data_IF_299113448079
#
_entry.id   IF_299113448079
#
_cell.length_a   1.000
_cell.length_b   1.000
_cell.length_c   1.000
_cell.angle_alpha   90.00
_cell.angle_beta   90.00
_cell.angle_gamma   90.00
#
_symmetry.space_group_name_H-M   'P 1'
#
loop_
_entity.id
_entity.type
_entity.pdbx_description
1 polymer ?
#
# COMPACT_ATOMS: atom_id res chain seq x y z
N UNK A 1 -3.96 9.41 18.40
CA UNK A 1 -4.53 9.73 17.29
C UNK A 1 -3.90 9.71 15.88
N UNK A 2 -4.35 9.45 14.94
CA UNK A 2 -3.44 9.33 13.69
C UNK A 2 -4.34 10.11 12.75
N UNK A 3 -3.24 10.52 12.02
CA UNK A 3 -4.10 11.36 10.59
C UNK A 3 -3.56 10.93 9.30
N UNK A 4 -4.17 10.72 8.41
CA UNK A 4 -3.97 10.18 7.24
C UNK A 4 -4.53 10.90 5.96
N UNK A 5 -3.47 11.86 5.59
CA UNK A 5 -4.61 13.20 4.60
C UNK A 5 -3.15 13.37 3.76
N UNK A 6 -4.36 14.55 3.03
CA UNK A 6 -2.63 15.47 2.43
C UNK A 6 -1.66 16.08 2.74
N UNK A 7 -0.30 15.59 2.27
CA UNK A 7 0.87 15.94 3.03
C UNK A 7 1.34 17.72 3.06
N UNK A 8 0.66 18.19 2.36
CA UNK A 8 0.70 19.29 1.86
C UNK A 8 -0.07 20.15 3.04
N UNK A 9 -0.94 19.86 2.95
CA UNK A 9 -2.20 20.45 4.54
C UNK A 9 -1.49 19.95 5.51
N UNK A 10 -0.71 18.96 6.20
CA UNK A 10 -0.41 18.36 7.53
C UNK A 10 0.89 19.17 7.60
N UNK A 11 1.97 19.27 6.74
CA UNK A 11 3.17 20.52 6.56
C UNK A 11 2.49 21.70 6.89
N UNK A 12 1.45 22.66 6.31
CA UNK A 12 0.81 23.92 7.15
C UNK A 12 0.38 23.88 8.05
N UNK A 13 0.17 22.39 8.55
CA UNK A 13 -0.22 22.30 10.54
C UNK A 13 0.33 22.68 10.98
N UNK A 14 1.62 21.78 10.90
CA UNK A 14 2.76 21.87 11.46
C UNK A 14 4.21 23.29 11.56
N UNK A 15 4.09 23.29 10.28
CA UNK A 15 5.06 24.59 9.93
C UNK A 15 6.41 24.49 9.17
N UNK A 16 6.37 24.89 7.75
CA UNK A 16 6.98 24.29 6.87
C UNK A 16 8.65 24.77 7.36
N UNK A 17 8.87 25.90 8.12
CA UNK A 17 10.20 26.44 8.68
C UNK A 17 10.17 27.12 10.12
N UNK A 18 11.49 27.17 10.34
CA UNK A 18 11.62 27.94 12.07
C UNK A 18 10.43 28.87 12.32
N UNK A 19 10.52 29.76 10.63
CA UNK A 19 9.40 31.07 11.25
C UNK A 19 8.14 30.84 11.75
N UNK A 20 7.41 29.91 11.07
CA UNK A 20 5.86 29.44 10.60
C UNK A 20 5.39 28.30 11.90
N UNK A 21 6.66 27.45 12.34
CA UNK A 21 6.48 26.61 13.10
C UNK A 21 5.71 26.62 14.15
N UNK A 22 4.46 25.73 14.70
CA UNK A 22 3.72 25.56 15.73
C UNK A 22 4.51 25.57 17.30
N UNK A 23 5.20 24.91 16.86
CA UNK A 23 6.49 24.47 18.14
C UNK A 23 8.27 24.32 17.84
N UNK A 24 8.52 24.29 18.68
CA UNK A 24 10.20 24.48 18.37
C UNK A 24 10.84 23.28 17.71
N UNK A 25 11.24 23.36 16.84
CA UNK A 25 11.82 22.25 15.57
C UNK A 25 10.77 21.01 15.25
N UNK A 26 9.38 21.84 15.33
CA UNK A 26 8.37 20.78 14.77
C UNK A 26 8.50 20.73 13.22
N UNK A 27 9.16 21.91 12.61
CA UNK A 27 9.13 22.06 10.88
C UNK A 27 9.83 20.68 10.16
N UNK A 28 11.17 20.24 11.23
CA UNK A 28 11.94 19.03 10.53
C UNK A 28 10.93 18.14 10.44
N UNK A 29 9.74 17.81 10.90
CA UNK A 29 9.07 16.53 10.89
C UNK A 29 7.78 16.71 9.48
N UNK A 30 7.53 18.57 9.38
CA UNK A 30 6.87 18.83 7.71
C UNK A 30 7.87 18.29 6.53
N UNK A 31 9.29 19.14 6.83
CA UNK A 31 10.40 18.23 5.84
C UNK A 31 10.16 16.46 5.32
N UNK A 32 9.65 15.66 6.32
CA UNK A 32 9.99 14.26 6.39
C UNK A 32 8.41 13.95 5.90
N UNK A 33 7.31 14.56 5.43
CA UNK A 33 5.66 14.20 5.01
C UNK A 33 6.04 14.06 2.89
N UNK A 34 6.58 13.11 2.69
CA UNK A 34 6.57 12.55 1.28
C UNK A 34 5.80 11.31 1.38
N UNK A 35 5.80 10.84 0.34
CA UNK A 35 5.26 9.72 -0.35
C UNK A 35 3.63 9.24 0.94
N UNK A 36 3.64 8.36 1.12
CA UNK A 36 2.53 7.45 1.76
C UNK A 36 3.00 7.45 3.29
N UNK A 37 3.11 8.60 3.36
CA UNK A 37 3.03 8.82 5.18
C UNK A 37 2.05 9.46 5.87
N UNK A 38 1.64 9.36 7.24
CA UNK A 38 0.78 9.53 8.09
C UNK A 38 1.56 10.44 9.59
N UNK A 39 0.52 11.33 9.97
CA UNK A 39 0.99 11.70 11.67
C UNK A 39 0.36 11.10 12.58
N UNK A 40 1.53 10.44 13.13
CA UNK A 40 0.77 9.37 15.18
C UNK A 40 1.13 10.39 16.04
N UNK A 41 0.06 10.61 16.64
CA UNK A 41 0.25 11.78 18.05
C UNK A 41 -0.36 10.47 19.16
N UNK A 42 0.79 10.42 20.16
CA UNK A 42 0.60 9.66 21.19
C UNK A 42 1.53 10.12 22.62
N UNK A 43 0.57 9.28 23.96
CA UNK A 43 1.64 10.06 24.93
C UNK A 43 2.41 8.83 25.34
N UNK A 44 2.24 7.92 24.23
CA UNK A 44 3.15 6.53 24.98
C UNK A 44 4.56 6.98 24.74
N UNK A 45 5.42 5.88 24.98
CA UNK A 45 6.84 5.75 25.03
C UNK A 45 7.44 5.72 23.42
N UNK A 46 8.70 5.75 23.08
CA UNK A 46 9.55 5.44 22.13
C UNK A 46 9.39 4.19 22.03
N UNK A 47 9.64 3.22 22.79
CA UNK A 47 9.66 1.91 22.97
C UNK A 47 8.23 1.20 23.04
N UNK A 48 7.49 1.53 23.55
CA UNK A 48 5.94 0.85 23.69
C UNK A 48 5.48 0.94 22.19
N UNK A 49 5.55 2.32 21.49
CA UNK A 49 4.96 2.55 20.20
C UNK A 49 6.32 1.86 18.90
N UNK A 50 7.16 1.75 19.40
CA UNK A 50 8.08 0.81 18.27
C UNK A 50 7.88 -0.59 18.24
N UNK A 51 7.40 -0.80 19.67
CA UNK A 51 7.43 -2.87 19.93
C UNK A 51 5.74 -3.36 19.27
N UNK A 52 4.76 -2.24 19.32
CA UNK A 52 3.59 -1.96 19.09
C UNK A 52 3.63 -2.26 17.24
N UNK A 53 4.43 -1.52 16.53
CA UNK A 53 4.61 -1.61 15.31
C UNK A 53 5.62 -2.18 14.44
N UNK A 54 6.47 -2.78 15.20
CA UNK A 54 7.33 -4.08 14.45
C UNK A 54 6.54 -5.36 14.94
N UNK A 55 5.55 -5.40 15.58
CA UNK A 55 4.78 -6.25 15.52
C UNK A 55 3.64 -6.98 14.93
N UNK A 56 2.93 -5.93 14.53
CA UNK A 56 1.80 -5.51 14.18
C UNK A 56 2.09 -5.44 12.18
N UNK A 57 1.02 -6.92 11.97
CA UNK A 57 1.63 -6.95 10.75
C UNK A 57 0.34 -7.83 10.41
N UNK A 58 -0.67 -7.54 9.09
CA UNK A 58 -1.48 -8.09 8.36
C UNK A 58 -0.98 -8.61 7.15
N UNK A 59 -1.68 -9.56 6.68
CA UNK A 59 -1.34 -10.07 5.24
C UNK A 59 -2.58 -8.94 4.42
N UNK A 60 -2.20 -8.62 3.22
CA UNK A 60 -2.91 -7.96 2.15
C UNK A 60 -3.24 -8.59 0.96
N UNK A 61 -3.83 -8.26 -0.35
CA UNK A 61 -3.64 -8.39 -1.33
C UNK A 61 -2.82 -7.71 -2.53
N UNK A 62 -1.75 -8.04 -3.23
CA UNK A 62 -0.59 -7.57 -3.71
C UNK A 62 -1.30 -6.85 -4.55
N UNK A 63 -0.34 -6.18 -5.03
CA UNK A 63 -0.62 -5.01 -5.99
C UNK A 63 0.36 -5.01 -6.91
N UNK A 64 0.32 -4.34 -8.35
CA UNK A 64 1.42 -4.12 -9.59
C UNK A 64 2.31 -4.00 -8.70
N UNK A 65 3.41 -4.47 -9.07
CA UNK A 65 4.67 -3.97 -8.73
C UNK A 65 5.32 -4.98 -7.55
N UNK A 66 4.49 -5.32 -6.81
CA UNK A 66 4.85 -6.34 -5.56
C UNK A 66 5.51 -7.54 -6.36
N UNK A 67 6.40 -8.49 -5.43
CA UNK A 67 6.83 -10.03 -5.75
C UNK A 67 5.69 -10.46 -5.21
N UNK A 68 5.50 -11.58 -5.87
CA UNK A 68 4.87 -12.75 -5.70
C UNK A 68 5.75 -13.82 -4.60
N UNK A 69 4.76 -13.69 -3.14
CA UNK A 69 5.64 -14.41 -2.02
C UNK A 69 5.21 -16.09 -2.34
N UNK A 70 4.37 -16.90 -3.04
CA UNK A 70 4.58 -18.36 -3.79
C UNK A 70 3.72 -18.34 -5.12
N UNK A 71 4.06 -19.61 -5.97
CA UNK A 71 3.52 -19.32 -6.83
C UNK A 71 1.98 -20.16 -6.81
N UNK A 72 1.24 -19.45 -7.69
CA UNK A 72 -0.31 -19.57 -7.85
C UNK A 72 -0.71 -20.23 -8.86
N UNK A 73 -1.77 -21.04 -9.09
CA UNK A 73 -1.82 -22.03 -10.36
C UNK A 73 -3.28 -21.97 -9.73
N UNK A 74 -4.05 -22.26 -11.28
CA UNK A 74 -5.80 -22.40 -10.89
C UNK A 74 -5.89 -23.63 -11.92
N UNK A 75 -6.73 -24.53 -11.27
CA UNK A 75 -7.50 -25.93 -11.70
C UNK A 75 -8.65 -25.87 -12.83
N UNK A 76 -8.93 -26.38 -13.43
CA UNK A 76 -10.05 -26.27 -14.26
C UNK A 76 -11.07 -26.64 -13.78
N UNK A 77 -12.12 -26.34 -13.87
CA UNK A 77 -13.25 -26.76 -13.06
C UNK A 77 -14.32 -25.46 -13.01
N UNK A 78 -15.61 -25.61 -12.83
CA UNK A 78 -16.50 -24.55 -12.04
C UNK A 78 -15.94 -23.56 -11.30
N UNK A 79 -16.27 -22.15 -11.03
CA UNK A 79 -15.72 -21.36 -10.84
C UNK A 79 -17.23 -20.68 -9.95
N UNK A 80 -17.42 -21.64 -8.83
CA UNK A 80 -19.12 -21.02 -8.57
C UNK A 80 -19.15 -20.16 -7.64
N UNK A 81 -17.92 -19.61 -6.94
CA UNK A 81 -17.65 -18.15 -6.27
C UNK A 81 -18.27 -16.68 -7.20
N UNK A 82 -18.11 -17.16 -8.39
CA UNK A 82 -18.06 -15.76 -9.21
C UNK A 82 -20.05 -15.71 -10.47
N UNK A 83 -20.23 -14.42 -9.84
CA UNK A 83 -21.74 -14.69 -10.94
C UNK A 83 -21.27 -14.44 -12.56
N UNK A 84 -22.19 -15.08 -13.26
CA UNK A 84 -22.13 -15.94 -14.66
C UNK A 84 -22.15 -13.72 -15.55
N UNK A 85 -22.24 -13.15 -14.74
CA UNK A 85 -21.78 -12.14 -15.18
C UNK A 85 -20.39 -11.40 -15.06
N UNK A 86 -19.46 -11.88 -14.10
CA UNK A 86 -18.14 -11.82 -14.17
C UNK A 86 -17.65 -12.49 -15.31
N UNK A 87 -18.03 -13.21 -15.79
CA UNK A 87 -17.04 -14.35 -16.81
C UNK A 87 -16.69 -13.68 -17.91
N UNK A 88 -17.33 -12.44 -18.57
CA UNK A 88 -16.27 -11.34 -19.01
C UNK A 88 -15.02 -10.38 -18.61
N UNK A 89 -15.50 -10.04 -17.81
CA UNK A 89 -14.38 -9.71 -16.89
C UNK A 89 -13.25 -10.30 -16.49
N UNK A 90 -13.41 -11.76 -15.90
CA UNK A 90 -12.36 -12.93 -15.76
C UNK A 90 -11.77 -13.09 -17.34
N UNK A 91 -12.50 -13.43 -18.45
CA UNK A 91 -11.82 -13.58 -19.32
C UNK A 91 -10.94 -12.47 -19.93
N UNK A 92 -10.86 -11.02 -19.77
CA UNK A 92 -10.42 -10.13 -20.08
C UNK A 92 -9.27 -9.69 -19.38
N UNK A 93 -9.47 -10.65 -18.36
CA UNK A 93 -8.09 -10.16 -17.36
C UNK A 93 -7.12 -11.76 -17.59
N UNK A 94 -7.41 -12.34 -18.79
CA UNK A 94 -6.37 -12.93 -19.59
C UNK A 94 -6.95 -14.74 -19.26
N UNK A 95 -7.87 -14.84 -18.24
CA UNK A 95 -8.65 -16.55 -17.67
C UNK A 95 -8.93 -17.70 -19.04
N UNK A 96 -8.50 -18.42 -18.86
CA UNK A 96 -9.29 -18.98 -20.33
C UNK A 96 -10.67 -19.67 -19.74
N UNK A 97 -11.58 -18.86 -19.54
CA UNK A 97 -13.18 -19.30 -19.08
C UNK A 97 -14.06 -19.28 -20.04
N UNK A 98 -15.34 -19.95 -19.80
CA UNK A 98 -16.64 -19.48 -20.12
C UNK A 98 -17.71 -20.02 -19.84
N UNK A 99 -18.82 -19.63 -20.12
CA UNK A 99 -20.38 -20.56 -19.61
C UNK A 99 -20.41 -21.31 -19.98
N UNK A 100 -20.89 -22.49 -18.64
CA UNK A 100 -21.28 -23.65 -19.29
C UNK A 100 -22.25 -23.85 -18.07
N UNK A 101 -23.79 -24.28 -19.29
CA UNK A 101 -24.86 -23.94 -18.43
C UNK A 101 -24.90 -23.09 -17.55
N UNK A 102 -24.94 -21.69 -17.51
CA UNK A 102 -24.78 -20.83 -16.89
C UNK A 102 -23.84 -20.35 -15.51
N UNK A 103 -22.47 -21.47 -15.43
CA UNK A 103 -21.79 -21.31 -14.55
C UNK A 103 -20.43 -21.00 -15.20
N UNK A 104 -19.88 -20.16 -14.77
CA UNK A 104 -18.34 -19.62 -15.02
C UNK A 104 -17.87 -21.09 -15.08
N UNK A 105 -17.15 -21.49 -15.77
CA UNK A 105 -15.75 -22.52 -15.85
C UNK A 105 -14.67 -22.38 -16.49
N UNK A 106 -13.36 -22.71 -15.68
CA UNK A 106 -12.04 -22.44 -16.38
C UNK A 106 -11.92 -23.97 -17.08
N UNK A 107 -11.13 -24.01 -18.65
CA UNK A 107 -11.27 -24.32 -19.45
C UNK A 107 -9.86 -25.05 -19.14
N UNK A 108 -8.82 -24.96 -18.78
CA UNK A 108 -7.65 -25.66 -18.66
C UNK A 108 -7.17 -24.86 -17.61
N UNK A 109 -5.78 -25.84 -16.74
CA UNK A 109 -4.31 -24.69 -15.78
C UNK A 109 -4.51 -23.73 -16.55
N UNK A 110 -4.21 -22.64 -15.44
CA UNK A 110 -4.05 -21.65 -15.75
C UNK A 110 -2.75 -20.90 -14.43
N UNK A 111 -1.42 -20.91 -14.83
CA UNK A 111 -0.29 -20.54 -14.36
C UNK A 111 -0.41 -18.53 -13.78
N UNK A 112 -1.29 -18.46 -12.55
CA UNK A 112 -1.26 -17.29 -12.22
C UNK A 112 -0.13 -16.20 -12.55
N UNK A 113 0.85 -16.35 -11.22
CA UNK A 113 2.19 -15.96 -11.43
C UNK A 113 3.41 -16.77 -10.49
N UNK A 114 4.05 -17.32 -10.73
CA UNK A 114 5.33 -18.04 -9.79
C UNK A 114 5.87 -16.78 -8.93
N UNK A 115 6.57 -17.83 -7.72
CA UNK A 115 7.06 -17.21 -6.36
C UNK A 115 8.09 -16.37 -6.96
N UNK A 116 8.81 -14.51 -6.71
CA UNK A 116 9.19 -14.30 -7.00
C UNK A 116 9.27 -12.94 -8.39
N UNK A 117 8.20 -13.64 -8.71
CA UNK A 117 7.49 -12.80 -10.31
C UNK A 117 7.08 -11.32 -9.48
N UNK A 118 7.22 -10.32 -10.23
CA UNK A 118 6.68 -9.01 -9.93
C UNK A 118 5.43 -8.93 -11.13
N UNK A 119 3.92 -8.47 -10.45
CA UNK A 119 2.99 -8.88 -10.58
C UNK A 119 2.62 -7.58 -11.52
N UNK A 120 2.35 -8.38 -12.26
CA UNK A 120 1.10 -7.58 -12.99
C UNK A 120 0.01 -7.11 -12.84
N UNK A 121 -0.96 -5.72 -12.79
CA UNK A 121 -2.36 -5.27 -12.75
C UNK A 121 -3.19 -6.20 -12.71
N UNK A 122 -2.98 -7.42 -14.06
CA UNK A 122 -4.07 -7.93 -14.22
C UNK A 122 -3.89 -9.48 -13.17
N UNK A 123 -2.80 -9.95 -13.16
CA UNK A 123 -1.91 -11.05 -12.31
C UNK A 123 -2.54 -10.61 -10.54
N UNK A 124 -2.44 -9.39 -10.15
CA UNK A 124 -2.82 -8.51 -8.94
C UNK A 124 -4.34 -8.47 -8.77
N UNK A 125 -5.08 -8.45 -9.58
CA UNK A 125 -6.66 -8.51 -9.70
C UNK A 125 -7.07 -9.73 -9.69
N UNK A 126 -6.68 -10.61 -10.50
CA UNK A 126 -6.74 -12.36 -10.42
C UNK A 126 -6.50 -12.73 -9.00
N UNK A 127 -5.55 -12.47 -8.33
CA UNK A 127 -5.41 -12.77 -6.96
C UNK A 127 -6.31 -12.12 -5.65
N UNK A 128 -6.22 -11.04 -6.05
CA UNK A 128 -7.64 -9.98 -5.11
C UNK A 128 -8.79 -11.05 -5.34
N UNK A 129 -9.34 -11.42 -6.43
CA UNK A 129 -10.73 -11.77 -6.87
C UNK A 129 -10.67 -13.42 -6.52
N UNK A 130 -9.53 -14.05 -6.15
CA UNK A 130 -9.60 -15.36 -6.04
C UNK A 130 -9.38 -15.55 -4.35
N UNK A 131 -9.15 -14.13 -3.76
CA UNK A 131 -8.63 -14.34 -2.07
C UNK A 131 -6.97 -14.58 -1.69
N UNK A 132 -6.13 -14.60 -2.76
CA UNK A 132 -5.19 -14.87 -2.00
C UNK A 132 -4.56 -13.37 -1.92
N UNK A 133 -4.14 -13.66 -0.32
CA UNK A 133 -3.58 -12.38 0.27
C UNK A 133 -1.98 -13.07 0.03
N UNK A 134 -1.05 -11.80 -0.05
CA UNK A 134 0.83 -12.04 -0.52
C UNK A 134 1.61 -11.06 -0.44
N UNK A 135 0.75 -9.98 0.22
CA UNK A 135 1.38 -8.57 0.63
C UNK A 135 1.34 -9.29 2.09
N UNK A 136 2.39 -8.32 2.68
CA UNK A 136 2.66 -7.91 4.04
C UNK A 136 2.40 -6.11 3.74
N UNK A 137 1.08 -6.00 4.90
CA UNK A 137 0.85 -4.87 5.29
C UNK A 137 1.58 -4.42 6.91
N UNK A 138 2.67 -3.16 6.62
CA UNK A 138 3.44 -2.84 7.79
C UNK A 138 2.88 -1.36 7.40
N UNK A 139 3.49 -1.21 8.86
CA UNK A 139 3.30 0.68 9.65
C UNK A 139 4.91 0.83 10.10
N UNK A 140 5.62 1.10 9.46
CA UNK A 140 6.99 2.18 9.96
C UNK A 140 7.17 2.93 10.33
N UNK A 141 7.81 3.45 11.47
CA UNK A 141 7.99 4.44 12.64
C UNK A 141 8.93 5.19 11.58
N UNK A 142 9.62 6.36 11.24
CA UNK A 142 10.69 6.46 10.91
C UNK A 142 11.36 7.64 11.11
N UNK A 143 9.98 8.68 12.19
CA UNK A 143 10.71 9.92 12.70
C UNK A 143 9.94 9.98 13.99
N UNK A 144 10.90 10.55 15.14
CA UNK A 144 9.95 11.19 15.94
C UNK A 144 10.16 11.97 16.17
N UNK A 145 9.31 13.41 17.06
CA UNK A 145 9.56 14.70 17.36
C UNK A 145 8.75 14.55 18.87
N UNK A 146 9.68 14.96 19.95
CA UNK A 146 8.78 15.02 21.19
C UNK A 146 8.54 16.31 21.71
N UNK A 147 7.60 16.64 22.33
CA UNK A 147 6.89 18.05 22.89
C UNK A 147 6.87 18.41 23.71
N UNK A 148 8.09 17.83 24.91
CA UNK A 148 8.58 18.25 26.07
C UNK A 148 9.75 19.49 25.90
N UNK A 149 10.74 18.35 24.96
CA UNK A 149 12.01 18.63 24.79
C UNK A 149 12.14 19.17 23.49
N UNK A 150 11.31 19.32 22.58
CA UNK A 150 11.56 19.77 21.13
C UNK A 150 12.41 19.03 20.44
N UNK A 151 12.48 17.40 20.80
CA UNK A 151 13.96 17.16 19.96
C UNK A 151 13.14 16.29 19.39
N UNK A 152 13.88 16.39 17.80
CA UNK A 152 13.42 15.57 16.21
C UNK A 152 14.77 14.47 16.51
N UNK A 153 14.21 13.56 15.97
CA UNK A 153 15.17 12.03 16.04
C UNK A 153 14.55 11.24 14.55
N UNK A 154 15.26 10.49 13.46
CA UNK A 154 15.36 9.56 13.37
C UNK A 154 15.00 8.00 13.58
N UNK A 155 14.15 6.99 13.04
CA UNK A 155 13.83 6.23 14.17
C UNK A 155 14.00 4.76 12.96
N UNK A 156 14.72 3.72 12.63
CA UNK A 156 15.57 2.74 11.91
C UNK A 156 16.16 3.27 10.50
N UNK A 157 16.69 2.55 10.12
CA UNK A 157 17.36 2.81 8.80
C UNK A 157 16.43 3.39 7.51
N UNK A 158 16.79 4.41 6.72
CA UNK A 158 15.88 4.41 5.52
C UNK A 158 15.98 3.53 4.64
N UNK A 159 14.96 2.58 4.54
CA UNK A 159 14.56 1.79 3.23
C UNK A 159 14.79 2.49 2.09
N UNK A 160 14.84 1.90 1.23
CA UNK A 160 14.94 3.25 -0.40
C UNK A 160 13.62 3.06 -0.54
N UNK A 161 13.25 4.41 -0.84
CA UNK A 161 11.90 4.72 -1.57
C UNK A 161 12.02 3.66 -2.73
N UNK A 162 10.96 2.82 -3.04
CA UNK A 162 10.83 2.03 -4.06
C UNK A 162 10.22 3.20 -5.27
N UNK A 163 10.54 3.78 -6.14
CA UNK A 163 9.79 4.68 -6.67
C UNK A 163 8.29 4.36 -7.04
N UNK A 164 7.57 4.57 -6.67
CA UNK A 164 5.93 4.78 -7.20
C UNK A 164 5.86 5.95 -7.61
N UNK A 165 6.81 6.38 -9.27
CA UNK A 165 6.43 7.83 -9.68
C UNK A 165 5.45 7.24 -10.68
N UNK A 166 4.18 7.36 -10.52
CA UNK A 166 3.14 7.33 -11.21
C UNK A 166 2.50 8.84 -11.53
N UNK A 167 3.25 9.04 -12.79
CA UNK A 167 2.66 10.27 -13.39
C UNK A 167 1.29 10.42 -13.62
N UNK A 168 1.15 11.41 -13.22
CA UNK A 168 -0.68 12.39 -13.54
C UNK A 168 -0.37 13.81 -13.04
N UNK A 169 -0.49 15.20 -13.57
CA UNK A 169 -0.53 15.42 -15.09
C UNK A 169 -0.26 16.78 -14.74
N UNK A 170 0.20 17.58 -16.04
CA UNK A 170 0.32 18.81 -16.23
C UNK A 170 -0.93 19.61 -16.37
N UNK A 171 -1.50 20.60 -15.47
CA UNK A 171 -1.77 21.67 -16.11
C UNK A 171 -1.51 23.10 -15.75
N UNK A 172 -1.79 23.95 -16.65
CA UNK A 172 -0.78 24.94 -17.25
C UNK A 172 -1.49 26.04 -16.05
N UNK A 173 -0.52 27.07 -16.75
CA UNK A 173 -0.08 28.54 -16.09
C UNK A 173 -1.71 29.12 -16.91
N UNK A 174 -2.41 30.10 -15.67
CA UNK A 174 -3.23 30.89 -16.22
C UNK A 174 -3.30 31.75 -14.49
N UNK A 175 -2.23 32.62 -14.14
CA UNK A 175 -2.74 34.17 -14.08
C UNK A 175 -1.56 34.96 -13.90
#
# INVERSE_FOLDING_TARGET
RMFFGKNKVMMVALGRSPADEYKDNLHQVSKKLRGEVGLLFTNRTKEEVNEWFTKYTEMDFARAGNKATFTVTLDPGPLEQFPHSMEPQLRQLGLPTALKRGVVTLLSDYEVCKEGDVLTPEQARVLKLFGYEMAEFKVTIKYMWDAQSGRFQQMGEDLPESASESAEESEGEDD
#
